data_IF_809491404415
#
_entry.id   IF_809491404415
#
_cell.length_a   1.000
_cell.length_b   1.000
_cell.length_c   1.000
_cell.angle_alpha   90.00
_cell.angle_beta   90.00
_cell.angle_gamma   90.00
#
_symmetry.space_group_name_H-M   'P 1'
#
loop_
_entity.id
_entity.type
_entity.pdbx_description
1 polymer ?
#
# COMPACT_ATOMS: atom_id res chain seq x y z
N UNK A 1 3.88 -44.51 -48.00
CA UNK A 1 3.45 -44.24 -46.37
C UNK A 1 4.74 -44.68 -45.47
N UNK A 2 5.51 -44.03 -45.25
CA UNK A 2 6.67 -44.01 -44.24
C UNK A 2 6.11 -43.40 -43.23
N UNK A 3 5.53 -43.58 -42.40
CA UNK A 3 5.62 -43.49 -40.36
C UNK A 3 6.85 -42.54 -40.09
N UNK A 4 6.32 -41.81 -40.24
CA UNK A 4 7.63 -40.50 -39.36
C UNK A 4 7.05 -40.59 -38.09
N UNK A 5 7.93 -41.77 -36.86
CA UNK A 5 7.68 -41.75 -35.47
C UNK A 5 7.98 -39.89 -34.84
N UNK A 6 7.22 -39.28 -34.59
CA UNK A 6 7.27 -37.38 -34.10
C UNK A 6 7.92 -38.39 -32.53
N UNK A 7 9.06 -38.61 -32.34
CA UNK A 7 9.47 -38.61 -30.89
C UNK A 7 9.00 -36.85 -30.25
N UNK A 8 8.37 -36.36 -29.77
CA UNK A 8 8.30 -35.46 -28.99
C UNK A 8 9.16 -35.60 -27.48
N UNK A 9 10.58 -34.95 -28.27
CA UNK A 9 11.48 -34.68 -26.94
C UNK A 9 11.31 -33.53 -26.72
N UNK A 10 10.36 -33.69 -25.40
CA UNK A 10 10.13 -32.56 -24.87
C UNK A 10 11.55 -31.52 -24.36
N UNK A 11 12.04 -30.22 -25.04
CA UNK A 11 13.32 -29.67 -25.03
C UNK A 11 13.21 -29.36 -23.90
N UNK A 12 13.83 -29.69 -22.03
CA UNK A 12 13.97 -28.85 -21.08
C UNK A 12 14.66 -27.90 -21.52
N UNK A 13 13.70 -26.28 -21.15
CA UNK A 13 14.84 -25.25 -21.52
C UNK A 13 14.94 -24.92 -20.06
N UNK A 14 16.60 -24.43 -19.94
CA UNK A 14 16.90 -24.37 -18.89
C UNK A 14 17.32 -22.75 -19.06
N UNK A 15 17.68 -21.80 -18.08
CA UNK A 15 17.58 -20.47 -18.17
C UNK A 15 19.28 -20.17 -17.32
N UNK A 16 19.83 -19.33 -17.49
CA UNK A 16 20.80 -19.57 -16.18
C UNK A 16 21.29 -17.98 -16.29
N UNK A 17 21.60 -17.55 -15.03
CA UNK A 17 21.70 -15.93 -15.26
C UNK A 17 22.63 -15.68 -13.48
N UNK A 18 23.67 -15.38 -13.91
CA UNK A 18 24.59 -14.73 -12.67
C UNK A 18 24.54 -13.09 -12.86
N UNK A 19 24.10 -12.44 -11.39
CA UNK A 19 24.09 -11.38 -11.01
C UNK A 19 25.21 -11.21 -10.15
N UNK A 20 26.05 -10.09 -10.36
CA UNK A 20 27.23 -9.43 -9.84
C UNK A 20 27.01 -8.37 -8.50
N UNK A 21 27.21 -8.11 -7.42
CA UNK A 21 26.64 -7.61 -6.42
C UNK A 21 27.98 -7.16 -5.80
N UNK A 22 28.57 -6.26 -6.55
CA UNK A 22 30.33 -5.99 -5.76
C UNK A 22 30.90 -7.08 -6.01
N UNK A 23 31.65 -7.17 -4.82
CA UNK A 23 32.50 -8.73 -4.96
C UNK A 23 31.75 -9.67 -4.94
N UNK A 24 30.39 -10.31 -4.78
CA UNK A 24 29.70 -10.81 -4.99
C UNK A 24 28.87 -11.31 -5.78
N UNK A 25 28.85 -12.82 -6.43
CA UNK A 25 27.88 -12.97 -7.58
C UNK A 25 26.87 -14.45 -6.97
N UNK A 26 25.93 -14.19 -7.32
CA UNK A 26 25.02 -15.18 -7.35
C UNK A 26 24.26 -15.52 -8.90
N UNK A 27 24.66 -16.64 -9.00
CA UNK A 27 24.11 -17.34 -9.97
C UNK A 27 22.47 -17.86 -9.75
N UNK A 28 21.47 -17.90 -10.24
CA UNK A 28 20.46 -18.61 -10.51
C UNK A 28 20.16 -18.83 -11.58
N UNK A 29 19.38 -20.45 -11.34
CA UNK A 29 19.31 -21.26 -12.78
C UNK A 29 18.42 -22.10 -12.53
N UNK A 30 17.17 -21.83 -13.38
CA UNK A 30 16.11 -22.73 -13.76
C UNK A 30 16.10 -23.28 -14.15
N UNK A 31 15.18 -24.80 -14.52
CA UNK A 31 15.27 -25.86 -15.67
C UNK A 31 13.45 -26.17 -15.83
N UNK A 32 12.63 -26.36 -16.67
CA UNK A 32 11.53 -26.90 -17.11
C UNK A 32 11.18 -26.89 -18.08
N UNK A 33 9.93 -27.44 -18.32
CA UNK A 33 9.22 -27.61 -19.98
C UNK A 33 8.90 -26.09 -20.35
N UNK A 34 8.60 -25.53 -20.04
CA UNK A 34 7.90 -24.01 -19.87
C UNK A 34 8.78 -23.11 -18.89
N UNK A 35 9.59 -22.04 -19.03
CA UNK A 35 9.90 -20.75 -18.32
C UNK A 35 8.40 -20.24 -18.04
N UNK A 36 8.22 -19.62 -16.15
CA UNK A 36 7.03 -18.96 -15.98
C UNK A 36 7.97 -17.61 -16.62
N UNK A 37 6.64 -16.66 -17.09
CA UNK A 37 7.16 -15.63 -17.75
C UNK A 37 5.05 -14.95 -17.36
N UNK A 38 5.61 -13.73 -17.35
CA UNK A 38 4.18 -12.93 -17.30
C UNK A 38 4.08 -12.57 -15.93
N UNK A 39 2.69 -11.52 -15.44
CA UNK A 39 2.92 -11.30 -14.14
C UNK A 39 2.41 -12.42 -13.17
N UNK A 40 1.57 -13.00 -13.60
CA UNK A 40 1.26 -14.13 -12.66
C UNK A 40 2.53 -15.11 -11.58
N UNK A 41 3.05 -15.59 -12.03
CA UNK A 41 4.27 -16.15 -11.64
C UNK A 41 4.70 -15.38 -10.33
N UNK A 42 5.23 -14.27 -10.69
CA UNK A 42 5.73 -12.78 -9.57
C UNK A 42 4.78 -12.04 -8.70
N UNK A 43 3.03 -12.78 -9.13
CA UNK A 43 2.72 -12.30 -7.73
C UNK A 43 1.87 -13.39 -6.99
N UNK A 44 1.84 -14.77 -7.66
CA UNK A 44 2.17 -15.91 -6.75
C UNK A 44 3.13 -16.19 -5.62
N UNK A 45 4.79 -15.84 -6.22
CA UNK A 45 5.52 -16.14 -5.36
C UNK A 45 5.17 -14.68 -4.25
N UNK A 46 5.29 -13.79 -4.83
CA UNK A 46 4.79 -12.74 -3.83
C UNK A 46 3.90 -13.04 -2.58
N UNK A 47 3.01 -13.79 -2.77
CA UNK A 47 1.90 -14.08 -2.43
C UNK A 47 2.73 -15.04 -1.12
N UNK A 48 3.21 -16.14 -2.01
CA UNK A 48 3.93 -17.01 -0.72
C UNK A 48 4.87 -16.30 0.15
N UNK A 49 5.65 -15.82 0.17
CA UNK A 49 6.85 -15.16 0.47
C UNK A 49 5.89 -14.17 1.61
N UNK A 50 4.97 -13.53 1.00
CA UNK A 50 3.86 -12.69 1.89
C UNK A 50 3.30 -13.24 3.01
N UNK A 51 2.77 -14.46 2.75
CA UNK A 51 2.30 -15.52 3.91
C UNK A 51 2.88 -16.39 5.34
N UNK A 52 3.88 -16.39 4.20
CA UNK A 52 4.90 -16.91 5.27
C UNK A 52 5.22 -15.68 6.16
N UNK A 53 5.91 -14.95 6.01
CA UNK A 53 6.59 -13.46 6.90
C UNK A 53 5.60 -13.14 8.07
N UNK A 54 4.44 -12.55 7.31
CA UNK A 54 3.52 -12.20 7.79
C UNK A 54 2.23 -13.31 9.04
N UNK A 55 2.23 -13.81 9.07
CA UNK A 55 1.80 -14.75 9.34
C UNK A 55 2.71 -15.32 10.79
N UNK A 56 4.56 -15.20 10.42
CA UNK A 56 5.41 -15.46 10.90
C UNK A 56 4.92 -17.13 11.34
N UNK A 57 4.85 -18.12 9.83
CA UNK A 57 4.96 -19.15 9.87
C UNK A 57 5.86 -19.82 10.29
N UNK A 58 6.22 -21.24 11.66
CA UNK A 58 6.75 -21.80 11.54
C UNK A 58 6.89 -23.03 11.16
N UNK A 59 5.75 -23.37 10.39
CA UNK A 59 5.73 -24.57 9.33
C UNK A 59 5.83 -24.09 7.89
N UNK A 60 6.31 -25.06 7.07
CA UNK A 60 6.42 -24.87 5.44
C UNK A 60 4.74 -24.76 4.86
N UNK A 61 4.02 -24.61 5.51
CA UNK A 61 2.32 -24.48 5.22
C UNK A 61 1.83 -23.01 5.04
N UNK A 62 1.95 -22.90 3.72
CA UNK A 62 0.76 -21.48 3.39
C UNK A 62 -0.53 -21.62 2.89
N UNK A 63 -1.38 -20.76 3.88
CA UNK A 63 -2.84 -21.05 3.96
C UNK A 63 -3.64 -20.04 2.22
N UNK A 64 -4.41 -20.35 1.32
CA UNK A 64 -4.49 -20.04 0.01
C UNK A 64 -6.32 -20.07 0.60
N UNK A 65 -6.81 -18.79 -0.20
CA UNK A 65 -8.43 -18.60 -0.06
C UNK A 65 -9.48 -19.57 -0.29
N UNK A 66 -10.55 -19.79 0.40
CA UNK A 66 -11.38 -20.76 0.46
C UNK A 66 -12.05 -21.23 -0.84
N UNK A 67 -12.16 -20.20 -2.05
CA UNK A 67 -11.92 -20.53 -3.48
C UNK A 67 -11.05 -20.35 -4.33
N UNK A 68 -11.14 -21.24 -5.74
CA UNK A 68 -10.32 -20.55 -6.82
C UNK A 68 -10.55 -19.15 -7.46
N UNK A 69 -12.12 -18.49 -7.14
CA UNK A 69 -12.06 -17.25 -8.02
C UNK A 69 -11.52 -16.03 -6.58
N UNK A 70 -11.48 -16.44 -5.32
CA UNK A 70 -10.78 -15.59 -4.40
C UNK A 70 -9.38 -15.91 -4.63
N UNK A 71 -8.64 -17.02 -4.67
CA UNK A 71 -7.01 -17.32 -4.94
C UNK A 71 -6.87 -16.48 -5.82
N UNK A 72 -7.36 -15.66 -7.16
CA UNK A 72 -7.08 -15.18 -8.71
C UNK A 72 -7.17 -14.27 -8.06
N UNK A 73 -8.26 -13.41 -6.99
CA UNK A 73 -8.10 -11.80 -6.67
C UNK A 73 -6.99 -11.45 -5.99
N UNK A 74 -6.46 -12.83 -4.54
CA UNK A 74 -5.75 -12.17 -3.99
C UNK A 74 -4.60 -12.73 -3.82
N UNK A 75 -4.37 -13.58 -4.40
CA UNK A 75 -2.95 -13.61 -4.84
C UNK A 75 -2.29 -13.81 -6.17
N UNK A 76 -3.32 -13.21 -7.37
CA UNK A 76 -2.95 -13.30 -8.73
C UNK A 76 -2.90 -11.56 -8.81
N UNK A 77 -4.13 -11.38 -8.25
CA UNK A 77 -4.20 -9.71 -8.55
C UNK A 77 -5.33 -9.55 -9.87
N UNK A 78 -6.42 -10.25 -9.98
CA UNK A 78 -7.43 -10.90 -11.37
C UNK A 78 -8.44 -10.14 -10.69
N UNK A 79 -9.00 -8.79 -11.09
CA UNK A 79 -9.99 -8.77 -10.52
C UNK A 79 -11.74 -8.64 -11.26
N UNK A 80 -11.23 -9.06 -12.33
CA UNK A 80 -12.39 -9.59 -13.52
C UNK A 80 -12.56 -11.23 -13.05
N UNK A 81 -13.79 -11.14 -13.82
CA UNK A 81 -14.20 -12.82 -14.41
C UNK A 81 -13.14 -13.20 -15.27
N UNK A 82 -12.22 -14.05 -15.45
CA UNK A 82 -11.15 -14.92 -16.59
C UNK A 82 -12.04 -15.54 -17.17
N UNK A 83 -11.60 -15.36 -18.60
CA UNK A 83 -12.11 -16.44 -19.28
C UNK A 83 -12.13 -17.47 -19.60
N UNK A 84 -12.38 -18.77 -20.45
CA UNK A 84 -10.99 -19.80 -20.50
C UNK A 84 -10.00 -19.93 -20.90
N UNK A 85 -9.60 -19.13 -21.78
CA UNK A 85 -8.45 -18.57 -22.31
C UNK A 85 -7.49 -18.50 -21.28
N UNK A 86 -8.19 -17.38 -20.59
CA UNK A 86 -7.28 -16.57 -19.26
C UNK A 86 -7.37 -17.66 -18.10
N UNK A 87 -7.84 -18.61 -18.19
CA UNK A 87 -7.82 -19.71 -17.29
C UNK A 87 -6.90 -20.71 -17.65
N UNK A 88 -7.12 -21.15 -18.62
CA UNK A 88 -5.38 -22.18 -19.09
C UNK A 88 -4.35 -21.43 -19.41
N UNK A 89 -4.40 -20.08 -19.61
CA UNK A 89 -2.63 -19.03 -19.60
C UNK A 89 -2.38 -19.04 -17.84
N UNK A 90 -3.54 -19.05 -17.35
CA UNK A 90 -2.47 -18.94 -15.84
C UNK A 90 -2.27 -19.94 -15.90
N UNK A 91 -3.02 -21.43 -15.66
CA UNK A 91 -2.96 -22.44 -15.17
C UNK A 91 -1.49 -22.82 -15.82
N UNK A 92 -1.65 -22.83 -17.12
CA UNK A 92 -0.22 -22.97 -17.44
C UNK A 92 1.30 -22.54 -17.10
N UNK A 93 1.13 -20.80 -16.13
CA UNK A 93 2.35 -20.37 -16.03
C UNK A 93 2.52 -20.69 -14.54
N UNK A 94 1.59 -21.02 -13.81
CA UNK A 94 0.96 -21.55 -12.58
C UNK A 94 1.97 -22.98 -12.04
N UNK A 95 1.94 -23.74 -13.45
CA UNK A 95 2.62 -25.14 -13.69
C UNK A 95 3.68 -25.22 -13.40
N UNK A 96 4.15 -24.12 -14.93
CA UNK A 96 5.23 -23.95 -15.01
C UNK A 96 6.69 -23.63 -14.04
N UNK A 97 5.59 -21.88 -13.46
CA UNK A 97 6.84 -22.11 -12.23
C UNK A 97 6.45 -23.02 -11.11
N UNK A 98 5.92 -23.83 -10.67
CA UNK A 98 5.79 -25.18 -9.78
C UNK A 98 6.84 -25.89 -10.44
N UNK A 99 6.77 -26.54 -11.11
CA UNK A 99 7.73 -27.25 -11.93
C UNK A 99 9.18 -26.88 -11.88
N UNK A 100 9.21 -25.77 -12.13
CA UNK A 100 10.63 -24.64 -12.18
C UNK A 100 11.57 -25.35 -10.71
N UNK A 101 12.50 -25.25 -11.09
CA UNK A 101 13.87 -25.71 -10.13
C UNK A 101 14.95 -24.46 -9.86
N UNK A 102 15.10 -24.37 -8.82
CA UNK A 102 16.11 -23.42 -8.98
C UNK A 102 17.17 -23.76 -8.06
N UNK A 103 18.18 -23.44 -9.03
CA UNK A 103 19.68 -23.40 -7.80
C UNK A 103 20.36 -21.94 -8.00
N UNK A 104 20.79 -22.03 -6.58
CA UNK A 104 21.56 -20.78 -5.64
C UNK A 104 22.99 -20.88 -5.82
N UNK A 105 24.05 -20.09 -6.28
CA UNK A 105 25.64 -20.52 -5.93
C UNK A 105 25.75 -19.13 -5.59
N UNK A 106 26.64 -19.19 -4.37
CA UNK A 106 27.47 -17.46 -3.92
C UNK A 106 28.66 -18.02 -3.47
N UNK A 107 28.70 -16.61 -4.41
CA UNK A 107 30.84 -16.69 -4.66
C UNK A 107 31.73 -16.35 -3.16
N UNK A 108 30.53 -15.98 -1.67
CA UNK A 108 30.96 -15.81 -0.49
C UNK A 108 30.19 -16.79 0.73
N UNK A 109 30.29 -17.82 1.10
CA UNK A 109 29.57 -18.62 1.79
C UNK A 109 29.63 -18.94 2.80
N UNK A 110 30.26 -18.16 3.78
CA UNK A 110 30.41 -17.76 4.91
C UNK A 110 29.15 -17.63 6.33
N UNK A 111 28.22 -16.90 5.61
CA UNK A 111 27.08 -16.53 5.89
C UNK A 111 25.72 -17.88 6.11
N UNK A 112 25.30 -17.90 7.22
CA UNK A 112 23.97 -18.91 7.21
C UNK A 112 23.15 -18.74 5.94
N UNK A 113 22.69 -17.57 6.04
CA UNK A 113 22.07 -17.48 4.81
C UNK A 113 22.25 -17.96 3.07
N UNK A 114 23.58 -17.99 3.13
CA UNK A 114 24.72 -17.74 1.86
C UNK A 114 24.98 -19.35 1.42
N UNK A 115 24.19 -20.12 1.93
CA UNK A 115 24.60 -21.65 1.43
C UNK A 115 24.09 -21.81 -0.10
N UNK A 116 24.91 -22.82 -0.46
CA UNK A 116 24.95 -23.07 -2.03
C UNK A 116 23.49 -24.06 -2.01
N UNK A 117 22.76 -23.96 -2.78
CA UNK A 117 21.67 -24.96 -2.76
C UNK A 117 20.76 -25.24 -4.10
N UNK A 118 20.68 -26.52 -4.37
CA UNK A 118 20.67 -26.61 -5.88
C UNK A 118 19.16 -27.55 -5.79
N UNK A 119 18.61 -27.71 -6.79
CA UNK A 119 17.72 -28.11 -7.63
C UNK A 119 16.08 -27.85 -6.72
N UNK A 120 16.15 -26.57 -5.98
CA UNK A 120 15.31 -26.14 -4.72
C UNK A 120 13.94 -26.19 -5.78
N UNK A 121 12.76 -27.46 -5.28
CA UNK A 121 11.26 -26.88 -5.46
C UNK A 121 11.01 -26.13 -4.83
N UNK A 122 9.72 -25.18 -5.62
CA UNK A 122 8.70 -24.01 -4.64
C UNK A 122 8.13 -25.09 -4.12
N UNK A 123 7.43 -25.65 -3.97
CA UNK A 123 6.29 -26.66 -3.18
C UNK A 123 6.59 -28.04 -2.93
N UNK A 124 5.66 -28.34 -1.73
CA UNK A 124 5.94 -30.15 -1.92
C UNK A 124 4.55 -30.75 -2.03
N UNK A 125 4.72 -31.74 -2.24
CA UNK A 125 3.45 -32.67 -2.06
C UNK A 125 2.62 -32.62 -3.35
N UNK A 126 1.22 -32.50 -3.22
CA UNK A 126 0.60 -32.75 -4.70
C UNK A 126 -0.32 -31.46 -4.35
N UNK A 127 0.17 -30.45 -5.14
CA UNK A 127 -0.39 -29.41 -6.06
C UNK A 127 -1.30 -28.89 -7.36
N UNK A 128 -1.67 -30.31 -8.10
CA UNK A 128 -1.94 -30.43 -9.78
C UNK A 128 -3.45 -29.52 -8.86
N UNK A 129 -4.29 -29.46 -8.10
CA UNK A 129 -5.51 -28.90 -8.04
C UNK A 129 -5.38 -27.22 -8.14
N UNK A 130 -3.96 -26.76 -8.28
CA UNK A 130 -3.53 -25.48 -8.41
C UNK A 130 -3.86 -24.93 -9.85
N UNK A 131 -4.08 -26.03 -11.10
CA UNK A 131 -3.77 -25.86 -12.50
C UNK A 131 -4.61 -26.67 -12.95
N UNK A 132 -5.05 -27.60 -12.56
CA UNK A 132 -5.84 -28.85 -12.83
C UNK A 132 -7.45 -28.10 -12.34
N UNK A 133 -8.66 -27.55 -13.23
CA UNK A 133 -9.76 -27.56 -12.94
C UNK A 133 -10.59 -28.40 -12.67
N UNK A 134 -9.91 -29.89 -12.74
CA UNK A 134 -11.02 -31.30 -12.52
C UNK A 134 -10.59 -31.31 -10.96
N UNK A 135 -9.56 -30.94 -10.50
CA UNK A 135 -9.44 -31.44 -9.23
C UNK A 135 -10.13 -30.93 -8.00
N UNK A 136 -10.57 -31.07 -6.80
CA UNK A 136 -10.64 -30.44 -5.78
C UNK A 136 -10.02 -29.67 -4.80
N UNK A 137 -10.80 -28.35 -4.91
CA UNK A 137 -9.80 -26.80 -4.58
C UNK A 137 -9.41 -27.29 -3.10
N UNK A 138 -7.77 -27.07 -2.59
CA UNK A 138 -7.50 -27.00 -1.46
C UNK A 138 -7.13 -26.20 -0.96
N UNK A 139 -7.00 -26.25 0.58
CA UNK A 139 -6.76 -24.48 1.10
C UNK A 139 -5.66 -24.02 1.90
N UNK A 140 -4.37 -25.33 1.49
CA UNK A 140 -3.05 -25.22 1.71
C UNK A 140 -2.29 -25.92 0.97
N UNK A 141 -1.05 -25.04 0.70
CA UNK A 141 0.08 -25.01 -0.76
C UNK A 141 0.80 -25.37 0.81
N UNK A 142 1.50 -26.66 0.62
CA UNK A 142 3.65 -26.83 1.38
C UNK A 142 4.53 -26.66 0.15
N UNK A 143 5.16 -25.69 1.35
CA UNK A 143 6.98 -25.25 0.42
C UNK A 143 7.52 -26.08 0.46
N UNK A 144 8.22 -26.23 -0.06
CA UNK A 144 9.73 -27.47 0.64
C UNK A 144 10.55 -26.22 1.29
N UNK A 145 11.07 -27.23 2.27
CA UNK A 145 11.94 -27.26 3.38
C UNK A 145 13.05 -25.95 3.02
N UNK A 146 13.74 -26.06 1.93
CA UNK A 146 14.63 -25.37 1.28
C UNK A 146 14.41 -23.64 0.96
N UNK A 147 12.88 -23.73 -0.12
CA UNK A 147 12.46 -22.62 0.16
C UNK A 147 11.73 -21.53 1.18
N UNK A 148 10.82 -22.32 1.82
CA UNK A 148 10.46 -22.36 2.85
C UNK A 148 11.96 -21.26 3.91
N UNK A 149 12.86 -22.21 4.39
CA UNK A 149 14.26 -21.42 5.12
C UNK A 149 14.84 -19.84 4.46
N UNK A 150 14.74 -20.22 3.19
CA UNK A 150 15.07 -19.36 2.02
C UNK A 150 14.70 -17.77 2.10
N UNK A 151 13.13 -18.37 2.31
CA UNK A 151 12.03 -17.17 2.50
C UNK A 151 12.16 -16.54 3.54
N UNK A 152 12.42 -17.55 4.58
CA UNK A 152 12.61 -16.43 5.89
C UNK A 152 13.60 -15.82 6.60
N UNK A 153 14.74 -16.74 5.77
CA UNK A 153 16.39 -15.69 5.53
C UNK A 153 16.50 -14.75 4.96
N UNK A 154 15.88 -14.45 4.19
CA UNK A 154 16.29 -13.08 2.75
C UNK A 154 15.69 -12.60 2.29
N UNK A 155 14.16 -13.03 2.89
CA UNK A 155 12.83 -11.90 2.42
C UNK A 155 12.80 -10.22 2.74
N UNK A 156 13.07 -9.66 1.66
CA UNK A 156 12.97 -8.41 1.53
C UNK A 156 11.68 -7.75 1.41
N UNK A 157 11.51 -6.69 1.87
CA UNK A 157 10.24 -5.74 1.69
C UNK A 157 9.77 -5.28 0.10
N UNK A 158 8.46 -5.13 0.07
CA UNK A 158 8.24 -4.91 -2.09
C UNK A 158 7.20 -4.03 -1.77
N UNK A 159 6.81 -3.33 -2.69
CA UNK A 159 6.05 -2.50 -2.60
C UNK A 159 4.22 -3.08 -3.12
N UNK A 160 3.40 -3.30 -2.27
CA UNK A 160 2.13 -3.72 -2.06
C UNK A 160 1.23 -3.48 -3.20
N UNK A 161 1.24 -2.03 -3.14
CA UNK A 161 0.54 -1.22 -4.18
C UNK A 161 0.70 -1.83 -5.31
N UNK A 162 2.29 -1.58 -6.03
CA UNK A 162 2.72 -1.81 -6.94
C UNK A 162 2.67 -3.40 -7.72
N UNK A 163 2.29 -4.28 -6.58
CA UNK A 163 2.07 -5.71 -6.74
C UNK A 163 0.41 -5.92 -7.57
N UNK A 164 -0.22 -5.01 -6.63
CA UNK A 164 -1.78 -4.37 -7.09
C UNK A 164 -1.96 -4.00 -8.51
N UNK A 165 -1.15 -2.80 -8.42
CA UNK A 165 -1.40 -1.74 -9.65
C UNK A 165 -1.34 -2.14 -10.89
N UNK A 166 0.33 -3.00 -11.15
CA UNK A 166 1.03 -3.41 -12.25
C UNK A 166 0.40 -4.50 -12.46
N UNK A 167 0.39 -4.53 -14.05
CA UNK A 167 -0.58 -5.63 -15.28
C UNK A 167 0.96 -6.31 -15.86
N UNK A 168 1.94 -5.00 -16.01
CA UNK A 168 3.25 -5.97 -16.70
C UNK A 168 4.22 -6.61 -15.90
N UNK A 169 4.59 -7.65 -15.92
CA UNK A 169 5.54 -8.21 -14.80
C UNK A 169 7.58 -7.75 -15.38
N UNK A 170 7.54 -6.38 -16.43
CA UNK A 170 8.43 -6.17 -16.73
C UNK A 170 8.73 -4.99 -15.48
N UNK A 171 7.46 -4.12 -15.23
CA UNK A 171 7.52 -2.62 -14.89
C UNK A 171 8.16 -3.49 -13.35
N UNK A 172 7.49 -4.23 -12.44
CA UNK A 172 6.94 -5.13 -11.61
C UNK A 172 8.97 -5.69 -10.96
N UNK A 173 9.49 -6.15 -12.31
CA UNK A 173 10.42 -6.34 -12.16
C UNK A 173 11.69 -5.62 -11.74
N UNK A 174 11.47 -4.72 -12.40
CA UNK A 174 12.21 -2.60 -12.86
C UNK A 174 12.51 -2.48 -11.60
N UNK A 175 10.85 -2.19 -10.76
CA UNK A 175 10.81 -1.41 -9.45
C UNK A 175 11.30 -2.11 -8.78
N UNK A 176 11.22 -3.98 -8.05
CA UNK A 176 12.14 -3.95 -7.31
C UNK A 176 13.51 -3.99 -7.28
N UNK A 177 13.96 -4.63 -8.47
CA UNK A 177 15.66 -4.18 -8.67
C UNK A 177 15.92 -3.01 -8.33
N UNK A 178 15.21 -1.85 -8.96
CA UNK A 178 15.71 -0.66 -8.43
C UNK A 178 15.95 -0.33 -7.02
N UNK A 179 14.97 -0.27 -6.21
CA UNK A 179 14.45 -0.34 -5.08
C UNK A 179 15.85 -1.31 -3.85
N UNK A 180 15.86 -2.70 -4.06
CA UNK A 180 17.37 -3.29 -3.95
C UNK A 180 18.32 -2.44 -4.19
N UNK A 181 18.50 -2.38 -5.42
CA UNK A 181 20.08 -1.15 -5.65
C UNK A 181 19.88 0.00 -4.93
N UNK A 182 18.67 0.32 -5.02
CA UNK A 182 18.53 2.01 -3.59
C UNK A 182 19.30 1.53 -2.49
N UNK A 183 18.29 0.34 -1.80
CA UNK A 183 18.86 0.34 -0.45
C UNK A 183 20.16 -0.41 -0.40
N UNK A 184 20.87 -0.96 -1.19
CA UNK A 184 22.49 -1.42 -0.77
C UNK A 184 23.28 0.17 -1.15
N UNK A 185 22.73 0.69 -2.55
CA UNK A 185 23.63 2.05 -2.60
C UNK A 185 23.60 3.02 -1.43
N UNK A 186 22.42 3.26 -0.93
CA UNK A 186 21.89 4.05 0.38
C UNK A 186 22.40 3.24 1.70
N UNK A 187 22.73 2.45 1.90
CA UNK A 187 23.88 1.62 2.72
C UNK A 187 25.34 1.82 2.68
N UNK A 188 25.87 1.88 1.42
CA UNK A 188 26.95 1.96 0.93
C UNK A 188 27.12 3.72 0.76
N UNK A 189 26.38 4.84 0.78
CA UNK A 189 26.37 6.18 0.90
C UNK A 189 27.53 6.43 -0.40
N UNK A 190 26.79 5.65 -1.57
CA UNK A 190 27.66 5.73 -2.83
C UNK A 190 26.27 5.64 -4.03
N UNK A 191 26.39 6.32 -4.96
CA UNK A 191 25.82 6.44 -6.11
C UNK A 191 26.54 5.77 -7.04
N UNK A 192 25.34 5.10 -8.30
CA UNK A 192 26.12 4.38 -9.21
C UNK A 192 25.23 4.75 -10.67
N UNK A 193 26.22 4.06 -11.70
CA UNK A 193 25.99 4.11 -12.56
C UNK A 193 25.45 3.15 -13.28
N UNK A 194 24.44 3.11 -14.19
CA UNK A 194 23.81 1.69 -14.92
C UNK A 194 23.94 2.14 -16.55
N UNK A 195 24.81 1.14 -16.84
CA UNK A 195 24.85 0.72 -18.68
C UNK A 195 23.25 0.33 -19.00
N UNK A 196 22.39 1.23 -20.14
CA UNK A 196 21.46 0.60 -20.77
C UNK A 196 21.42 -0.93 -21.21
N UNK A 197 22.65 -1.32 -21.81
CA UNK A 197 23.29 -2.59 -22.37
C UNK A 197 22.74 -3.78 -21.07
N UNK A 198 23.61 -3.21 -20.12
CA UNK A 198 22.93 -4.14 -19.14
C UNK A 198 21.63 -4.46 -18.25
N UNK A 199 20.92 -3.19 -18.20
CA UNK A 199 19.73 -3.56 -18.08
C UNK A 199 18.86 -4.01 -19.31
N UNK A 200 19.11 -4.04 -20.57
CA UNK A 200 18.60 -4.30 -21.49
C UNK A 200 18.34 -6.07 -21.62
N UNK A 201 19.91 -6.60 -21.15
CA UNK A 201 19.90 -7.87 -20.68
C UNK A 201 19.19 -8.40 -19.90
N UNK A 202 18.74 -7.89 -18.75
CA UNK A 202 17.89 -8.25 -17.27
C UNK A 202 16.48 -8.18 -18.07
N UNK A 203 16.21 -6.78 -18.54
CA UNK A 203 14.63 -6.68 -18.43
C UNK A 203 13.95 -6.53 -20.22
N UNK A 204 14.91 -6.37 -21.31
CA UNK A 204 14.96 -6.13 -22.57
C UNK A 204 13.86 -7.51 -23.85
N UNK A 205 13.84 -8.50 -22.48
CA UNK A 205 12.84 -9.83 -22.77
C UNK A 205 11.83 -9.35 -24.16
N UNK A 206 11.87 -9.90 -25.10
CA UNK A 206 10.77 -9.26 -26.12
C UNK A 206 10.74 -7.90 -26.43
N UNK A 207 11.86 -7.15 -26.57
CA UNK A 207 12.30 -5.84 -27.23
C UNK A 207 12.98 -5.60 -28.03
N UNK A 208 12.64 -5.95 -29.67
CA UNK A 208 13.63 -6.09 -30.57
C UNK A 208 15.04 -5.33 -30.42
N UNK A 209 15.05 -4.16 -29.92
CA UNK A 209 16.61 -3.10 -29.60
C UNK A 209 16.30 -2.75 -28.81
N UNK A 210 17.64 -1.88 -28.19
CA UNK A 210 17.78 -1.37 -27.13
C UNK A 210 17.57 0.20 -27.37
N UNK A 211 17.10 1.03 -28.31
CA UNK A 211 16.18 2.03 -28.62
C UNK A 211 15.00 1.95 -28.08
N UNK A 212 14.71 0.99 -28.93
CA UNK A 212 12.69 0.50 -28.04
C UNK A 212 13.11 0.37 -26.67
N UNK A 213 13.91 -0.47 -26.50
CA UNK A 213 13.97 -1.05 -24.47
C UNK A 213 14.63 0.16 -24.06
N UNK A 214 15.17 1.67 -24.31
CA UNK A 214 15.41 2.96 -23.75
C UNK A 214 14.19 3.28 -23.57
N UNK A 215 12.93 3.62 -24.56
CA UNK A 215 11.66 4.45 -24.60
C UNK A 215 10.85 3.84 -23.35
N UNK A 216 11.11 2.23 -23.59
CA UNK A 216 10.30 1.61 -22.65
C UNK A 216 10.57 1.89 -21.24
N UNK A 217 11.80 2.10 -21.10
CA UNK A 217 12.87 2.25 -19.60
C UNK A 217 12.25 3.25 -19.34
N UNK A 218 12.28 4.37 -20.06
CA UNK A 218 11.87 5.83 -19.74
C UNK A 218 10.74 6.23 -19.07
N UNK A 219 9.70 5.45 -20.05
CA UNK A 219 8.18 5.13 -19.56
C UNK A 219 8.01 4.94 -18.13
N UNK A 220 8.55 3.11 -17.98
CA UNK A 220 8.67 3.01 -16.96
C UNK A 220 9.15 3.04 -15.71
N UNK A 221 10.11 3.92 -15.40
CA UNK A 221 10.82 4.79 -14.76
C UNK A 221 9.83 6.04 -14.45
N UNK A 222 9.30 6.72 -15.41
CA UNK A 222 8.66 8.04 -14.62
C UNK A 222 7.26 7.05 -14.58
N UNK A 223 6.29 6.63 -14.32
CA UNK A 223 5.22 5.61 -13.92
C UNK A 223 5.89 5.03 -12.67
N UNK A 224 7.31 4.51 -12.24
CA UNK A 224 7.96 4.17 -11.40
C UNK A 224 7.96 5.55 -10.40
N UNK A 225 8.58 6.14 -10.29
CA UNK A 225 8.32 7.65 -9.59
C UNK A 225 7.27 8.57 -9.20
N UNK A 226 6.08 8.09 -10.11
CA UNK A 226 4.88 8.31 -9.36
C UNK A 226 4.18 7.81 -8.36
N UNK A 227 5.15 6.25 -8.01
CA UNK A 227 4.38 5.39 -7.45
C UNK A 227 5.49 5.84 -5.81
N UNK A 228 6.84 5.86 -5.90
CA UNK A 228 8.36 5.60 -4.99
C UNK A 228 8.90 6.74 -5.74
N UNK A 229 9.11 7.93 -4.85
CA UNK A 229 10.37 8.45 -4.58
C UNK A 229 11.68 8.44 -4.96
N UNK A 230 12.14 7.34 -6.06
CA UNK A 230 13.07 7.01 -6.65
C UNK A 230 13.59 8.43 -7.59
N UNK A 231 15.11 8.40 -7.02
CA UNK A 231 16.24 9.36 -8.10
C UNK A 231 17.42 8.42 -8.97
N UNK A 232 16.33 8.04 -10.09
CA UNK A 232 16.83 7.59 -10.89
C UNK A 232 16.86 8.41 -12.53
N UNK A 233 17.67 9.23 -12.65
CA UNK A 233 17.88 9.95 -13.81
C UNK A 233 18.84 9.50 -14.83
N UNK A 234 18.28 9.37 -16.28
CA UNK A 234 19.53 9.26 -17.63
C UNK A 234 20.56 10.47 -17.54
N UNK A 235 21.36 10.02 -17.58
CA UNK A 235 22.47 10.62 -17.72
C UNK A 235 22.97 11.10 -19.42
N UNK A 236 22.79 10.27 -19.67
CA UNK A 236 23.07 10.13 -21.81
C UNK A 236 22.38 9.36 -22.44
N UNK A 237 22.65 9.06 -23.79
CA UNK A 237 21.85 8.04 -24.34
C UNK A 237 22.06 6.56 -23.49
N UNK A 238 23.15 6.00 -22.98
CA UNK A 238 23.47 4.97 -22.68
C UNK A 238 23.81 4.73 -21.37
N UNK A 239 23.62 5.75 -20.50
CA UNK A 239 23.79 5.08 -19.07
C UNK A 239 22.56 6.41 -17.90
N UNK A 240 22.41 5.46 -16.96
CA UNK A 240 21.15 5.97 -15.62
C UNK A 240 22.06 5.72 -14.59
N UNK A 241 22.30 7.23 -14.12
CA UNK A 241 22.60 7.62 -12.70
C UNK A 241 21.51 7.42 -11.68
N UNK A 242 21.99 6.19 -10.93
CA UNK A 242 21.22 6.41 -9.73
C UNK A 242 21.61 7.29 -8.34
N UNK A 243 21.30 7.66 -7.56
CA UNK A 243 21.35 8.62 -6.20
C UNK A 243 20.51 7.44 -5.01
N UNK A 244 21.39 7.37 -4.22
CA UNK A 244 20.39 7.00 -3.18
C UNK A 244 19.65 7.49 -2.44
N UNK A 245 18.35 7.29 -1.85
CA UNK A 245 17.45 8.03 -1.30
C UNK A 245 16.79 7.25 0.01
N UNK A 246 16.77 7.40 0.74
CA UNK A 246 16.31 7.60 2.43
C UNK A 246 14.87 7.14 2.14
N UNK A 247 14.08 8.12 1.46
CA UNK A 247 12.39 8.01 0.92
C UNK A 247 12.20 6.90 0.50
N UNK A 248 12.92 6.58 -0.41
CA UNK A 248 12.79 5.25 -1.37
C UNK A 248 12.97 3.92 -0.75
N UNK A 249 13.88 3.52 0.57
CA UNK A 249 13.79 2.86 1.84
C UNK A 249 12.05 2.47 2.14
N UNK A 250 11.82 1.16 1.32
CA UNK A 250 10.57 0.16 1.94
C UNK A 250 11.12 -0.61 3.05
N UNK A 251 10.38 0.17 4.09
CA UNK A 251 10.36 -0.08 5.31
C UNK A 251 9.52 -1.25 5.33
N UNK A 252 9.69 -2.16 5.81
CA UNK A 252 8.90 -3.56 6.42
C UNK A 252 7.80 -3.03 7.71
N UNK A 253 6.26 -2.95 7.13
CA UNK A 253 5.61 -2.90 8.23
C UNK A 253 5.86 -3.45 9.79
N UNK A 254 6.46 -2.61 10.58
CA UNK A 254 6.12 -3.22 11.88
C UNK A 254 4.87 -3.25 12.94
N UNK A 255 4.40 -4.53 12.66
CA UNK A 255 3.25 -4.70 13.16
C UNK A 255 3.34 -4.10 14.55
N UNK A 256 2.39 -2.99 15.01
CA UNK A 256 2.10 -2.49 16.13
C UNK A 256 1.96 -3.66 17.35
N UNK A 257 3.31 -3.38 18.44
CA UNK A 257 2.65 -4.02 19.34
C UNK A 257 1.74 -4.33 19.93
N UNK A 258 0.42 -5.41 19.69
CA UNK A 258 -0.98 -5.31 20.37
C UNK A 258 -0.87 -5.43 21.50
N UNK A 259 -0.34 -5.00 22.61
CA UNK A 259 -0.30 -5.27 23.96
C UNK A 259 0.15 -4.02 24.50
N UNK A 260 0.86 -3.16 23.98
CA UNK A 260 1.54 -1.93 24.66
C UNK A 260 0.20 -1.29 24.82
N UNK A 261 -0.43 -1.28 26.17
CA UNK A 261 -1.16 -0.23 26.66
C UNK A 261 -0.37 1.08 26.88
N UNK A 262 -0.55 1.82 26.21
CA UNK A 262 0.00 3.51 25.90
C UNK A 262 -0.11 4.32 26.82
N UNK A 263 -1.39 3.98 27.62
CA UNK A 263 -1.79 5.04 28.97
C UNK A 263 -2.25 3.89 29.67
N UNK A 264 -2.23 3.51 30.98
CA UNK A 264 -2.59 3.10 32.07
C UNK A 264 -4.05 3.27 32.52
N UNK A 265 -4.53 4.42 31.98
CA UNK A 265 -6.16 4.85 31.78
C UNK A 265 -7.02 4.40 30.62
N UNK A 266 -6.46 3.98 29.43
CA UNK A 266 -7.27 3.33 28.57
C UNK A 266 -7.29 1.88 28.27
N UNK A 267 -9.10 1.99 28.78
CA UNK A 267 -9.16 0.57 29.10
C UNK A 267 -9.43 -0.12 27.94
N UNK A 268 -9.69 0.56 26.87
CA UNK A 268 -9.78 -0.16 25.46
C UNK A 268 -8.42 0.25 24.49
N UNK A 269 -7.93 -1.08 23.72
CA UNK A 269 -7.32 -1.00 22.83
C UNK A 269 -7.08 -0.45 21.70
N UNK A 270 -6.08 0.22 21.46
CA UNK A 270 -6.38 1.06 19.71
C UNK A 270 -6.49 -0.01 18.49
N UNK A 271 -6.41 -1.30 18.44
CA UNK A 271 -6.85 -2.23 17.65
C UNK A 271 -8.30 -2.65 17.35
N UNK A 272 -8.96 -2.34 18.83
CA UNK A 272 -10.20 -2.19 18.95
C UNK A 272 -11.39 -1.09 18.12
N UNK A 273 -10.45 -0.04 18.48
CA UNK A 273 -11.06 1.45 17.80
C UNK A 273 -11.16 1.42 16.40
N UNK A 274 -9.38 1.15 15.94
CA UNK A 274 -9.21 0.89 15.02
C UNK A 274 -10.67 0.11 13.84
N UNK A 275 -11.09 -1.04 14.43
CA UNK A 275 -12.08 -1.80 14.09
C UNK A 275 -13.40 -1.30 13.93
N UNK A 276 -13.61 -0.09 14.63
CA UNK A 276 -14.77 0.60 15.21
C UNK A 276 -14.74 1.44 14.09
N UNK A 277 -13.37 1.96 13.60
CA UNK A 277 -13.48 3.03 12.44
C UNK A 277 -13.98 2.56 11.04
N UNK A 278 -14.59 1.65 10.86
CA UNK A 278 -15.06 0.93 9.88
C UNK A 278 -17.09 1.60 9.69
N UNK A 279 -17.39 1.27 11.17
CA UNK A 279 -18.83 1.87 11.06
C UNK A 279 -19.24 2.63 11.84
N UNK A 280 -18.03 4.11 12.64
CA UNK A 280 -18.70 4.98 13.34
C UNK A 280 -17.32 5.72 13.16
N UNK A 281 -17.78 7.34 13.50
CA UNK A 281 -16.24 8.86 13.02
C UNK A 281 -15.28 8.19 14.30
N UNK A 282 -13.94 8.74 14.00
CA UNK A 282 -13.23 8.71 14.57
C UNK A 282 -13.51 10.22 16.32
N UNK A 283 -14.50 10.55 16.09
CA UNK A 283 -15.21 11.72 17.09
C UNK A 283 -15.83 10.68 17.81
N UNK A 284 -16.67 9.73 17.89
CA UNK A 284 -17.64 9.17 17.80
C UNK A 284 -16.77 8.09 18.84
N UNK A 285 -15.88 7.76 18.29
CA UNK A 285 -15.23 6.23 18.70
C UNK A 285 -14.58 7.00 19.97
N UNK A 286 -13.62 8.15 19.98
CA UNK A 286 -12.56 9.09 21.45
C UNK A 286 -13.84 9.36 22.50
N UNK A 287 -14.95 9.83 22.08
CA UNK A 287 -15.69 10.57 22.60
C UNK A 287 -16.46 9.45 24.22
N UNK A 288 -16.76 8.34 22.81
CA UNK A 288 -17.50 7.50 23.72
C UNK A 288 -16.39 6.30 24.43
N UNK A 289 -14.75 6.17 23.88
CA UNK A 289 -13.96 6.00 25.02
C UNK A 289 -13.87 6.38 26.40
N UNK A 290 -13.84 8.18 25.99
CA UNK A 290 -13.59 8.65 27.16
C UNK A 290 -15.28 8.16 28.31
N UNK A 291 -16.01 8.67 27.90
CA UNK A 291 -17.49 8.03 28.27
C UNK A 291 -17.70 6.84 29.25
N UNK A 292 -16.50 5.55 28.55
CA UNK A 292 -16.91 4.48 29.00
C UNK A 292 -15.73 4.47 30.06
N UNK A 293 -14.63 5.28 29.72
CA UNK A 293 -13.18 4.94 30.70
C UNK A 293 -13.75 5.83 31.87
N UNK A 294 -14.52 6.89 32.29
CA UNK A 294 -14.98 7.82 33.33
C UNK A 294 -16.02 6.59 34.23
N UNK A 295 -16.77 6.02 33.57
CA UNK A 295 -17.85 4.70 34.13
C UNK A 295 -16.91 3.42 34.62
N UNK A 296 -15.92 3.50 33.78
CA UNK A 296 -15.11 2.32 34.26
C UNK A 296 -13.93 2.25 35.54
N UNK A 297 -13.78 3.75 35.90
CA UNK A 297 -12.74 4.06 36.65
C UNK A 297 -14.11 4.09 38.21
N UNK A 298 -15.22 4.30 37.99
CA UNK A 298 -16.39 3.86 39.24
C UNK A 298 -16.71 2.54 39.28
N UNK A 299 -16.14 1.71 38.55
CA UNK A 299 -16.27 0.09 38.63
C UNK A 299 -17.97 -0.07 37.89
N UNK A 300 -18.44 0.28 37.33
CA UNK A 300 -20.12 0.24 36.86
C UNK A 300 -19.83 -0.76 35.62
N UNK A 301 -18.97 -0.77 35.04
CA UNK A 301 -18.39 -1.40 33.69
C UNK A 301 -18.14 -3.03 34.23
N UNK A 302 -18.36 -4.28 34.26
CA UNK A 302 -18.21 -5.33 34.09
C UNK A 302 -17.20 -5.80 32.42
N UNK A 303 -17.35 -5.19 31.38
CA UNK A 303 -17.02 -6.01 30.11
C UNK A 303 -16.70 -4.21 29.38
N UNK A 304 -15.77 -3.81 29.06
CA UNK A 304 -15.63 -2.51 29.00
C UNK A 304 -15.63 -2.60 27.18
N UNK A 305 -15.36 -3.60 26.55
CA UNK A 305 -15.70 -3.89 25.54
C UNK A 305 -16.15 -4.04 24.60
N UNK A 306 -17.31 -4.34 25.06
CA UNK A 306 -18.96 -4.77 25.10
C UNK A 306 -19.73 -3.36 24.69
N UNK A 307 -19.81 -3.11 26.62
CA UNK A 307 -20.24 -2.04 26.85
C UNK A 307 -19.79 -0.43 25.37
N UNK A 308 -18.79 -0.33 25.52
CA UNK A 308 -18.20 0.46 24.01
C UNK A 308 -19.13 0.48 22.70
N UNK A 309 -19.44 -1.07 22.47
CA UNK A 309 -19.93 -1.34 21.31
C UNK A 309 -21.85 -0.79 21.57
N UNK A 310 -22.12 -0.99 22.49
CA UNK A 310 -23.63 -0.31 23.14
C UNK A 310 -23.76 1.25 23.61
N UNK A 311 -22.74 1.46 23.73
CA UNK A 311 -22.76 3.46 24.06
C UNK A 311 -22.48 3.58 22.52
N UNK A 312 -21.66 3.06 21.47
CA UNK A 312 -21.14 3.77 20.23
C UNK A 312 -23.06 3.64 19.88
N UNK A 313 -24.25 2.72 20.04
CA UNK A 313 -25.17 2.16 19.38
C UNK A 313 -26.09 3.77 19.96
N UNK A 314 -26.13 4.35 20.51
CA UNK A 314 -26.70 4.95 21.88
C UNK A 314 -26.08 6.58 21.79
N UNK A 315 -25.48 7.44 20.67
CA UNK A 315 -25.09 8.55 20.84
C UNK A 315 -25.57 9.19 21.67
N UNK A 316 -26.55 9.63 22.59
CA UNK A 316 -27.13 9.80 23.54
C UNK A 316 -26.42 10.41 24.91
N UNK A 317 -25.52 8.77 24.96
CA UNK A 317 -25.09 8.81 25.92
C UNK A 317 -23.89 9.47 26.56
N UNK A 318 -22.84 9.69 25.22
CA UNK A 318 -21.57 10.19 25.40
C UNK A 318 -21.67 11.76 24.40
N UNK A 319 -23.03 12.25 24.44
CA UNK A 319 -23.05 13.72 23.76
C UNK A 319 -22.17 14.84 24.87
N UNK A 320 -22.61 14.70 25.92
CA UNK A 320 -21.63 15.86 26.58
C UNK A 320 -20.08 15.49 26.80
N UNK A 321 -19.70 14.62 26.21
CA UNK A 321 -18.02 14.07 25.92
C UNK A 321 -17.70 14.38 24.81
N UNK A 322 -18.85 14.31 23.44
CA UNK A 322 -18.57 14.80 22.84
C UNK A 322 -18.20 16.33 21.90
N UNK A 323 -19.54 16.81 22.37
CA UNK A 323 -19.04 18.39 22.75
C UNK A 323 -17.89 19.20 23.28
N UNK A 324 -17.39 18.73 24.23
CA UNK A 324 -16.44 18.58 25.32
C UNK A 324 -15.03 18.61 24.30
N UNK A 325 -15.06 17.32 23.67
CA UNK A 325 -14.20 16.87 22.93
C UNK A 325 -13.74 17.37 21.44
N UNK A 326 -15.00 18.27 20.70
CA UNK A 326 -14.62 18.73 19.60
C UNK A 326 -14.55 20.37 20.08
N UNK A 327 -15.28 20.83 20.91
CA UNK A 327 -14.50 22.19 21.57
C UNK A 327 -12.88 21.80 21.51
N UNK A 328 -12.33 20.76 22.73
CA UNK A 328 -10.91 20.79 22.91
C UNK A 328 -10.25 20.66 21.24
N UNK A 329 -10.83 20.01 20.66
CA UNK A 329 -10.21 19.70 19.32
C UNK A 329 -10.23 21.38 18.12
N UNK A 330 -11.33 22.38 18.27
CA UNK A 330 -11.06 23.18 17.93
C UNK A 330 -10.18 24.40 18.73
N UNK A 331 -10.39 24.29 19.94
CA UNK A 331 -9.12 25.10 20.91
C UNK A 331 -7.79 25.01 19.94
N UNK A 332 -7.42 23.74 19.81
CA UNK A 332 -6.35 23.64 19.23
C UNK A 332 -5.55 23.62 18.12
N UNK A 333 -6.59 23.54 17.06
CA UNK A 333 -6.55 23.61 15.83
C UNK A 333 -6.61 25.18 15.39
N UNK A 334 -7.52 26.19 16.75
CA UNK A 334 -7.62 27.59 16.61
C UNK A 334 -5.90 28.13 16.86
N UNK A 335 -5.65 27.16 17.96
CA UNK A 335 -3.94 27.76 18.31
C UNK A 335 -2.44 27.31 17.03
N UNK A 336 -3.15 26.24 16.56
CA UNK A 336 -2.25 25.80 15.49
C UNK A 336 -2.25 26.88 14.32
N UNK A 337 -3.54 27.49 14.31
CA UNK A 337 -4.12 28.83 12.67
C UNK A 337 -3.49 29.70 13.38
N UNK A 338 -2.91 29.72 14.73
CA UNK A 338 -2.72 30.92 15.48
C UNK A 338 -1.18 31.23 15.57
N UNK A 339 -0.17 30.40 15.06
CA UNK A 339 0.60 29.98 15.35
C UNK A 339 1.58 29.95 13.85
N UNK A 340 0.33 30.02 12.84
CA UNK A 340 0.87 30.44 11.42
C UNK A 340 1.46 31.38 10.77
N UNK A 341 2.74 31.45 10.26
CA UNK A 341 3.52 32.87 9.77
C UNK A 341 2.10 33.20 9.11
N UNK A 342 2.54 35.29 9.27
CA UNK A 342 1.55 36.08 8.71
C UNK A 342 1.20 35.99 7.36
N UNK A 343 2.29 35.23 6.36
CA UNK A 343 2.35 35.26 5.16
C UNK A 343 1.06 34.25 4.20
N UNK A 344 0.97 33.00 5.06
CA UNK A 344 0.36 32.02 5.03
C UNK A 344 -1.29 32.23 5.86
N UNK A 345 -1.20 33.02 6.76
CA UNK A 345 -2.53 33.72 7.30
C UNK A 345 -3.08 34.33 6.33
N UNK A 346 -2.18 35.25 5.59
CA UNK A 346 -2.52 36.50 4.81
C UNK A 346 -3.39 35.50 3.42
N UNK A 347 -2.45 34.53 2.63
CA UNK A 347 -2.60 33.84 1.94
C UNK A 347 -3.83 33.00 2.11
N UNK A 348 -4.29 32.35 2.96
CA UNK A 348 -5.15 31.82 3.56
C UNK A 348 -6.88 32.48 3.34
N UNK A 349 -6.55 34.14 3.66
CA UNK A 349 -7.58 34.77 4.00
C UNK A 349 -7.77 35.56 2.36
N UNK A 350 -6.83 35.28 2.07
CA UNK A 350 -7.21 36.14 0.12
C UNK A 350 -8.06 34.79 -0.39
N UNK A 351 -7.59 33.38 -0.44
CA UNK A 351 -8.05 32.74 -1.13
C UNK A 351 -9.69 32.54 -0.72
N UNK A 352 -10.09 32.62 0.47
CA UNK A 352 -10.97 32.44 0.78
C UNK A 352 -12.14 33.51 0.31
N UNK A 353 -11.56 34.98 0.11
CA UNK A 353 -12.28 35.90 -0.08
C UNK A 353 -12.36 36.03 -1.73
N UNK A 354 -11.42 35.53 -2.21
CA UNK A 354 -11.44 35.01 -3.67
C UNK A 354 -12.57 34.15 -4.40
N UNK A 355 -12.25 32.96 -3.44
CA UNK A 355 -13.52 32.06 -3.62
C UNK A 355 -15.06 32.43 -3.36
N UNK A 356 -15.18 33.47 -2.16
CA UNK A 356 -16.61 33.95 -2.09
C UNK A 356 -16.68 34.71 -2.91
N UNK A 357 -15.80 35.40 -3.14
CA UNK A 357 -16.50 36.99 -4.53
C UNK A 357 -17.12 36.65 -5.94
N UNK A 358 -16.33 35.23 -6.47
CA UNK A 358 -16.78 34.66 -7.54
C UNK A 358 -18.18 33.90 -7.99
N UNK A 359 -18.42 33.84 -6.43
CA UNK A 359 -19.69 32.90 -6.44
C UNK A 359 -20.90 33.99 -6.41
N UNK A 360 -21.96 33.84 -7.68
CA UNK A 360 -23.01 34.35 -7.41
C UNK A 360 -24.16 33.88 -5.75
N UNK A 361 -24.81 34.89 -5.68
CA UNK A 361 -25.81 34.50 -4.74
C UNK A 361 -26.52 33.90 -4.73
N UNK A 362 -27.25 33.96 -5.97
CA UNK A 362 -28.42 33.05 -6.36
C UNK A 362 -27.62 31.49 -7.30
N UNK A 363 -26.75 31.18 -6.89
CA UNK A 363 -25.90 29.86 -7.22
C UNK A 363 -26.11 28.89 -5.92
N UNK A 364 -26.67 29.63 -4.74
CA UNK A 364 -26.17 28.90 -3.84
C UNK A 364 -27.77 28.41 -3.31
N UNK A 365 -27.83 27.61 -2.33
CA UNK A 365 -29.20 27.09 -1.41
C UNK A 365 -29.74 28.64 -0.22
N UNK A 366 -31.37 28.96 -0.79
CA UNK A 366 -31.92 30.15 0.05
C UNK A 366 -31.38 30.03 1.18
N UNK A 367 -31.17 28.93 2.05
CA UNK A 367 -30.72 29.31 3.06
C UNK A 367 -29.12 29.55 3.68
N UNK A 368 -28.60 29.39 3.03
CA UNK A 368 -27.13 30.08 2.77
C UNK A 368 -26.91 31.37 2.23
N UNK A 369 -27.72 31.90 1.61
CA UNK A 369 -27.67 33.28 0.98
C UNK A 369 -27.30 33.93 2.00
N UNK A 370 -27.58 34.49 2.94
CA UNK A 370 -27.78 35.45 4.25
C UNK A 370 -26.68 35.56 4.00
N UNK A 371 -25.77 34.36 4.60
CA UNK A 371 -24.18 33.83 5.22
C UNK A 371 -23.20 34.18 4.11
N UNK A 372 -23.97 34.07 2.73
CA UNK A 372 -22.45 34.13 1.76
C UNK A 372 -22.45 36.37 1.51
N UNK A 373 -24.11 36.40 1.97
CA UNK A 373 -24.23 38.21 1.63
C UNK A 373 -23.66 39.04 2.77
N UNK A 374 -23.61 38.39 4.16
CA UNK A 374 -23.17 39.16 4.89
C UNK A 374 -21.46 38.70 4.98
N UNK A 375 -21.34 37.91 4.82
CA UNK A 375 -19.37 37.81 4.44
C UNK A 375 -19.12 38.59 2.92
N UNK A 376 -19.77 38.76 1.78
CA UNK A 376 -19.93 39.99 0.94
C UNK A 376 -19.65 41.17 1.70
N UNK A 377 -20.76 42.00 2.43
CA UNK A 377 -20.63 42.89 2.69
C UNK A 377 -20.85 42.63 4.47
N UNK A 378 -19.36 42.85 4.79
CA UNK A 378 -19.46 43.05 6.76
C UNK A 378 -20.44 44.27 6.71
N UNK A 379 -20.88 43.95 7.98
CA UNK A 379 -21.57 44.58 8.83
C UNK A 379 -23.07 45.23 8.80
N UNK A 380 -23.43 44.25 7.78
CA UNK A 380 -24.90 43.86 7.59
C UNK A 380 -25.77 43.51 8.93
N UNK A 381 -25.04 42.82 9.48
CA UNK A 381 -25.28 41.81 11.00
C UNK A 381 -27.23 41.24 10.55
N UNK A 382 -26.77 40.38 9.60
CA UNK A 382 -28.22 39.65 9.05
C UNK A 382 -28.40 38.58 9.88
N UNK A 383 -26.79 37.45 10.33
CA UNK A 383 -27.06 36.66 11.03
C UNK A 383 -26.34 36.75 12.24
N UNK A 384 -27.56 36.41 13.15
CA UNK A 384 -27.19 36.54 14.61
C UNK A 384 -26.03 35.68 14.94
N UNK A 385 -24.91 35.83 15.80
CA UNK A 385 -23.92 35.07 16.51
C UNK A 385 -22.99 34.73 15.04
N UNK A 386 -22.49 35.35 14.22
CA UNK A 386 -21.58 34.81 12.77
C UNK A 386 -20.16 35.20 13.46
N UNK A 387 -19.21 34.36 13.42
CA UNK A 387 -18.34 34.32 13.66
C UNK A 387 -17.42 35.76 12.59
N UNK A 388 -16.29 36.12 13.86
CA UNK A 388 -15.93 37.31 13.44
C UNK A 388 -14.90 36.97 12.23
N UNK A 389 -14.08 37.40 10.82
CA UNK A 389 -13.50 37.36 10.11
C UNK A 389 -12.11 36.60 10.02
N UNK A 390 -11.41 36.64 11.35
CA UNK A 390 -10.42 36.05 11.70
C UNK A 390 -10.63 34.30 12.01
N UNK A 391 -11.88 34.26 12.90
CA UNK A 391 -12.50 33.20 13.11
C UNK A 391 -13.04 32.22 11.54
N UNK A 392 -13.76 32.96 10.72
CA UNK A 392 -14.22 32.06 9.78
C UNK A 392 -12.65 31.83 8.77
N UNK A 393 -12.09 32.62 8.59
CA UNK A 393 -10.47 32.55 8.02
C UNK A 393 -9.85 31.08 8.47
N UNK A 394 -9.73 30.88 9.65
CA UNK A 394 -9.80 29.87 10.59
C UNK A 394 -10.54 28.66 9.91
N UNK A 395 -11.56 28.96 10.00
CA UNK A 395 -12.75 27.57 9.75
C UNK A 395 -12.47 26.86 8.28
N UNK A 396 -12.22 28.61 7.83
CA UNK A 396 -12.09 27.82 5.82
C UNK A 396 -10.54 27.19 6.15
N UNK A 397 -9.28 27.84 6.83
CA UNK A 397 -8.40 27.06 7.01
C UNK A 397 -8.23 25.08 7.27
N UNK A 398 -9.16 25.29 8.05
CA UNK A 398 -9.64 23.58 9.01
C UNK A 398 -9.87 23.29 7.58
N UNK A 399 -11.14 23.28 6.93
CA UNK A 399 -11.55 22.59 5.96
C UNK A 399 -10.92 22.16 4.31
N UNK A 400 -9.87 23.33 4.39
CA UNK A 400 -9.21 23.29 3.26
C UNK A 400 -8.24 21.83 3.80
N UNK A 401 -7.71 22.32 4.82
CA UNK A 401 -6.46 20.96 5.07
C UNK A 401 -7.24 19.68 5.83
N UNK A 402 -8.21 19.58 5.57
CA UNK A 402 -8.90 17.98 5.92
C UNK A 402 -9.08 17.92 7.43
N UNK A 403 -9.14 19.13 8.38
CA UNK A 403 -8.80 19.15 9.85
C UNK A 403 -10.44 18.51 10.51
N UNK A 404 -10.99 19.00 11.73
CA UNK A 404 -12.21 18.53 12.19
C UNK A 404 -12.86 19.94 12.07
N UNK A 405 -14.18 19.61 11.34
CA UNK A 405 -14.64 20.88 10.86
C UNK A 405 -16.54 20.23 11.46
N UNK A 406 -16.19 19.61 12.57
CA UNK A 406 -17.88 19.35 13.03
C UNK A 406 -17.79 20.17 14.27
N UNK A 407 -18.95 21.79 14.20
CA UNK A 407 -19.38 22.16 15.15
C UNK A 407 -20.97 22.14 15.47
N UNK A 408 -20.93 22.33 17.23
CA UNK A 408 -22.24 21.97 17.59
C UNK A 408 -23.54 23.52 17.39
N UNK A 409 -22.91 24.37 17.15
CA UNK A 409 -23.09 25.80 16.27
C UNK A 409 -24.02 25.24 14.97
N UNK A 410 -25.64 25.94 14.93
CA UNK A 410 -26.51 25.89 13.65
C UNK A 410 -25.26 26.61 12.60
N UNK A 411 -24.31 27.77 13.11
CA UNK A 411 -24.26 28.94 12.14
C UNK A 411 -22.84 28.23 11.70
N UNK A 412 -21.64 27.66 12.31
CA UNK A 412 -20.55 27.25 11.99
C UNK A 412 -21.12 26.14 11.21
N UNK A 413 -21.80 25.29 11.56
CA UNK A 413 -22.48 24.23 10.63
C UNK A 413 -22.45 24.74 9.09
N UNK A 414 -23.47 25.70 9.18
CA UNK A 414 -23.70 26.30 7.81
C UNK A 414 -23.08 26.98 7.04
N UNK A 415 -22.17 27.73 8.00
CA UNK A 415 -20.41 28.09 6.91
C UNK A 415 -20.22 26.91 6.70
N UNK A 416 -19.98 26.00 7.52
CA UNK A 416 -18.85 24.68 6.27
C UNK A 416 -19.69 24.18 5.35
N UNK A 417 -21.12 24.13 5.44
CA UNK A 417 -22.25 23.56 4.35
C UNK A 417 -21.61 25.03 3.21
N UNK A 418 -21.70 26.12 3.70
CA UNK A 418 -21.42 27.08 2.51
C UNK A 418 -19.97 26.54 1.40
N UNK A 419 -18.85 26.59 2.70
CA UNK A 419 -17.48 26.43 2.19
C UNK A 419 -17.29 24.91 1.10
N UNK A 420 -18.13 24.18 1.02
CA UNK A 420 -18.26 22.81 0.63
C UNK A 420 -18.79 23.07 -0.68
N UNK A 421 -19.35 24.53 -1.23
CA UNK A 421 -19.73 24.63 -2.46
C UNK A 421 -19.09 26.12 -2.93
N UNK A 422 -18.06 26.12 -2.35
CA UNK A 422 -16.61 27.38 -3.14
C UNK A 422 -15.67 26.42 -3.17
#
# INVERSE_FOLDING_TARGET
>A
MQHINCINTTKNKSYSQTVNIGTNSLTVEFSGEVLPSGIYPRRFFSYLCKQIIRTRSKVPIVNVPRSRAQFYKEALGVHYVPSSKDIDAINLQIKAFIDCKLSLSYSNPNDKSRKQREQISFVSGDHSWLYDDSQIWKQQITLSDELFELIKLTAVPISAKATEEFSNARKLDILNYLLYQNYNLQLKGISFTFQIEKLYELFGGGVPNLNEFRRVLNKVILEIKELVPLDIEAKDKYNYVMTPTEKALLKQHKRRKTNQFKDQKLIINEDFKDKLKQSYSEIDIESACVYVSKRNQQGEIRHPYAYLRDVLKNPSWYQTEKIQFINNVHKFQLNEYEHLSSDLKSLNARHFIDRIQKINIYSIPRELQPYLQEIKQPGQAIIKGLPGHQYRCYMYWAFMHNKCTEFNSTVESNLIKLFKLL
#
